data_IF_223975917387
#
_entry.id   IF_223975917387
#
_cell.length_a   1.000
_cell.length_b   1.000
_cell.length_c   1.000
_cell.angle_alpha   90.00
_cell.angle_beta   90.00
_cell.angle_gamma   90.00
#
_symmetry.space_group_name_H-M   'P 1'
#
loop_
_entity.id
_entity.type
_entity.pdbx_description
1 polymer ?
#
# COMPACT_ATOMS: atom_id res chain seq x y z
N UNK A 1 25.13 -17.45 -4.39
CA UNK A 1 24.86 -15.83 -4.77
C UNK A 1 26.73 -15.09 -5.20
N UNK A 2 27.09 -15.53 -4.58
CA UNK A 2 28.75 -14.80 -4.29
C UNK A 2 29.63 -15.31 -5.14
N UNK A 3 28.86 -16.93 -5.72
CA UNK A 3 30.03 -17.42 -6.99
C UNK A 3 29.08 -16.90 -8.48
N UNK A 4 28.42 -16.10 -8.32
CA UNK A 4 28.06 -15.97 -9.86
C UNK A 4 28.65 -14.46 -9.95
N UNK A 5 29.08 -13.40 -8.87
CA UNK A 5 29.79 -12.54 -9.49
C UNK A 5 30.87 -12.34 -8.61
N UNK A 6 32.25 -11.59 -9.92
CA UNK A 6 33.89 -12.32 -9.30
C UNK A 6 34.10 -10.67 -8.60
N UNK A 7 33.68 -10.67 -7.18
CA UNK A 7 33.59 -9.44 -6.15
C UNK A 7 35.32 -9.35 -5.98
N UNK A 8 35.48 -8.10 -6.46
CA UNK A 8 36.37 -7.48 -5.56
C UNK A 8 36.52 -6.07 -4.85
N UNK A 9 36.55 -6.11 -3.72
CA UNK A 9 36.40 -5.11 -2.66
C UNK A 9 37.28 -3.98 -2.82
N UNK A 10 37.15 -2.58 -2.58
CA UNK A 10 38.37 -1.28 -1.95
C UNK A 10 37.79 -0.65 -1.45
N UNK A 11 38.10 0.20 -0.30
CA UNK A 11 38.28 0.95 0.55
C UNK A 11 38.00 2.17 -0.36
N UNK A 12 36.56 2.60 0.07
CA UNK A 12 36.63 4.04 -1.09
C UNK A 12 35.76 4.89 0.11
N UNK A 13 36.14 5.40 1.25
CA UNK A 13 35.57 6.20 2.56
C UNK A 13 35.96 7.26 2.07
N UNK A 14 34.49 8.53 1.51
CA UNK A 14 34.22 9.66 1.16
C UNK A 14 33.76 10.71 2.56
N UNK A 15 33.81 11.84 2.16
CA UNK A 15 33.30 12.60 3.01
C UNK A 15 32.09 13.31 2.76
N UNK A 16 31.85 12.80 1.27
CA UNK A 16 30.65 13.52 0.26
C UNK A 16 29.82 13.38 1.05
N UNK A 17 28.47 14.31 1.33
CA UNK A 17 27.20 14.03 1.75
C UNK A 17 26.26 13.10 0.53
N UNK A 18 25.37 12.74 0.63
CA UNK A 18 24.68 11.86 0.11
C UNK A 18 23.13 12.07 -0.17
N UNK A 19 23.17 13.47 -1.04
CA UNK A 19 22.34 14.16 -0.89
C UNK A 19 21.34 13.85 -1.96
N UNK A 20 21.22 12.75 -3.00
CA UNK A 20 20.95 11.93 -3.83
C UNK A 20 20.04 10.58 -3.54
N UNK A 21 20.75 10.27 -2.16
CA UNK A 21 20.45 8.97 -2.23
C UNK A 21 19.47 8.82 -0.61
N UNK A 22 19.35 10.20 -0.02
CA UNK A 22 19.16 10.42 1.35
C UNK A 22 17.50 10.97 0.72
N UNK A 23 17.09 11.50 -0.22
CA UNK A 23 16.34 12.47 -1.26
C UNK A 23 15.05 11.43 -1.44
N UNK A 24 14.98 10.06 -1.16
CA UNK A 24 13.88 9.08 -1.76
C UNK A 24 13.51 8.11 -0.24
N UNK A 25 14.77 8.80 1.57
CA UNK A 25 14.26 8.12 2.19
C UNK A 25 13.29 8.95 3.18
N UNK A 26 12.74 7.79 3.70
CA UNK A 26 11.30 8.75 4.85
C UNK A 26 11.60 8.68 5.70
N UNK A 27 12.64 9.84 6.10
CA UNK A 27 12.82 10.50 7.30
C UNK A 27 12.33 10.99 7.50
N UNK A 28 11.80 10.76 9.01
CA UNK A 28 10.52 11.83 9.86
C UNK A 28 10.58 13.04 10.06
N UNK A 29 11.64 13.37 9.48
CA UNK A 29 11.82 15.50 9.51
C UNK A 29 11.29 15.65 8.32
N UNK A 30 11.22 14.98 7.07
CA UNK A 30 10.82 15.28 5.99
C UNK A 30 9.30 14.53 5.55
N UNK A 31 8.73 15.72 5.21
CA UNK A 31 7.24 15.67 4.69
C UNK A 31 7.32 15.51 3.77
N UNK A 32 7.04 13.92 2.90
CA UNK A 32 7.74 13.90 1.60
C UNK A 32 5.55 14.58 0.85
N UNK A 33 6.02 15.11 -0.08
CA UNK A 33 4.40 15.80 -0.50
C UNK A 33 3.88 15.11 -1.69
N UNK A 34 4.41 13.90 -1.82
CA UNK A 34 3.87 12.65 -3.00
C UNK A 34 3.23 11.17 -2.61
N UNK A 35 2.56 10.64 -3.38
CA UNK A 35 2.28 9.01 -3.42
C UNK A 35 3.43 8.76 -2.88
N UNK A 36 2.98 7.51 -2.10
CA UNK A 36 3.68 6.49 -1.53
C UNK A 36 4.72 5.79 -2.55
N UNK A 37 5.70 5.81 -2.03
CA UNK A 37 6.57 5.05 -2.86
C UNK A 37 6.66 3.41 -2.10
N UNK A 38 7.10 2.95 -3.41
CA UNK A 38 6.73 1.19 -3.05
C UNK A 38 7.61 0.79 -1.91
N UNK A 39 8.81 1.19 -1.80
CA UNK A 39 9.65 1.08 -0.85
C UNK A 39 8.99 0.92 0.31
N UNK A 40 8.22 1.60 0.53
CA UNK A 40 7.41 2.46 1.62
C UNK A 40 6.23 1.89 1.96
N UNK A 41 5.03 1.40 0.87
CA UNK A 41 3.99 0.45 1.13
C UNK A 41 4.65 -1.03 1.61
N UNK A 42 5.49 -1.42 1.05
CA UNK A 42 6.54 -2.63 1.78
C UNK A 42 6.33 -2.40 2.68
N UNK A 43 7.61 -1.54 3.59
CA UNK A 43 7.91 -2.13 4.67
C UNK A 43 6.20 -1.45 6.05
N UNK A 44 5.44 -0.49 5.52
CA UNK A 44 4.71 -0.58 6.18
C UNK A 44 3.35 -1.33 6.69
N UNK A 45 3.20 -2.57 5.26
CA UNK A 45 2.00 -3.62 4.60
C UNK A 45 3.14 -4.64 5.81
N UNK A 46 4.36 -4.85 5.54
CA UNK A 46 5.02 -5.40 6.29
C UNK A 46 4.84 -5.98 7.70
N UNK A 47 4.42 -4.70 8.26
CA UNK A 47 4.23 -4.32 9.71
C UNK A 47 2.48 -4.75 10.38
N UNK A 48 2.01 -4.94 9.33
CA UNK A 48 0.43 -5.05 9.10
C UNK A 48 0.11 -6.84 9.59
N UNK A 49 -1.11 -6.86 10.65
CA UNK A 49 -1.28 -8.70 10.40
C UNK A 49 -1.54 -9.34 8.88
N UNK A 50 -1.68 -10.87 8.89
CA UNK A 50 -1.44 -11.27 7.70
C UNK A 50 -2.84 -11.39 6.99
N UNK A 51 -3.89 -10.85 8.49
CA UNK A 51 -5.67 -10.54 7.75
C UNK A 51 -5.52 -9.47 7.08
N UNK A 52 -4.44 -7.94 7.45
CA UNK A 52 -4.69 -6.71 7.29
C UNK A 52 -4.06 -6.55 6.12
N UNK A 53 -3.17 -7.45 5.37
CA UNK A 53 -2.94 -7.40 4.34
C UNK A 53 -3.39 -8.27 3.17
N UNK A 54 -4.26 -9.14 3.99
CA UNK A 54 -5.33 -9.38 2.93
C UNK A 54 -6.74 -8.35 3.11
N UNK A 55 -6.68 -7.77 3.64
CA UNK A 55 -8.17 -6.93 3.03
C UNK A 55 -7.66 -6.02 2.27
N UNK A 56 -5.91 -5.51 2.66
CA UNK A 56 -5.63 -4.71 1.56
C UNK A 56 -5.43 -4.94 0.42
N UNK A 57 -4.79 -6.18 0.00
CA UNK A 57 -4.53 -6.90 -1.57
C UNK A 57 -6.09 -6.77 -1.98
N UNK A 58 -7.07 -7.29 -1.40
CA UNK A 58 -8.73 -7.14 -1.95
C UNK A 58 -8.82 -5.75 -2.41
N UNK A 59 -8.61 -5.22 -1.43
CA UNK A 59 -9.26 -3.44 -1.94
C UNK A 59 -7.93 -3.25 -2.97
N UNK A 60 -7.07 -3.60 -3.16
CA UNK A 60 -6.05 -2.98 -4.38
C UNK A 60 -6.66 -3.77 -5.45
N UNK A 61 -6.58 -5.02 -5.51
CA UNK A 61 -6.86 -5.99 -6.94
C UNK A 61 -9.08 -5.27 -7.41
N UNK A 62 -9.70 -4.94 -6.56
CA UNK A 62 -10.61 -3.98 -6.82
C UNK A 62 -10.47 -2.43 -7.40
N UNK A 63 -9.42 -1.96 -6.58
CA UNK A 63 -9.61 -0.88 -7.63
C UNK A 63 -8.46 -1.04 -8.84
N UNK A 64 -7.66 -1.56 -9.56
CA UNK A 64 -6.84 -2.08 -10.46
C UNK A 64 -8.17 -2.61 -11.44
N UNK A 65 -9.41 -3.33 -11.15
CA UNK A 65 -10.01 -3.66 -11.86
C UNK A 65 -11.01 -2.81 -12.53
N UNK A 66 -11.40 -1.75 -11.69
CA UNK A 66 -12.33 -0.71 -11.85
C UNK A 66 -11.73 0.13 -12.19
N UNK A 67 -10.16 0.50 -12.37
CA UNK A 67 -9.89 2.03 -12.82
C UNK A 67 -9.97 2.63 -13.94
N UNK A 68 -10.76 1.27 -14.89
CA UNK A 68 -10.54 1.59 -16.81
C UNK A 68 -11.92 2.32 -16.85
N UNK A 69 -12.74 2.01 -15.83
CA UNK A 69 -14.32 2.91 -15.66
C UNK A 69 -14.19 4.19 -15.53
N UNK A 70 -14.62 5.03 -16.13
CA UNK A 70 -14.52 6.63 -15.48
C UNK A 70 -15.90 6.72 -14.87
N UNK A 71 -16.37 5.87 -14.72
CA UNK A 71 -17.36 6.26 -13.71
C UNK A 71 -17.44 5.35 -12.24
N UNK A 72 -16.19 5.05 -11.64
CA UNK A 72 -16.02 4.72 -11.04
C UNK A 72 -15.52 5.32 -9.75
N UNK A 73 -16.44 5.60 -8.66
CA UNK A 73 -16.19 6.46 -7.87
C UNK A 73 -15.66 5.76 -6.39
N UNK A 74 -15.44 4.79 -6.26
CA UNK A 74 -15.09 4.07 -5.13
C UNK A 74 -15.28 2.61 -4.84
N UNK A 75 -14.83 1.97 -3.80
CA UNK A 75 -15.51 0.99 -3.21
C UNK A 75 -16.32 1.57 -2.15
N UNK A 76 -17.76 1.18 -1.55
CA UNK A 76 -18.27 1.13 -0.79
C UNK A 76 -18.61 0.55 0.35
N UNK A 77 -18.14 1.06 1.85
CA UNK A 77 -18.13 0.03 2.41
C UNK A 77 -19.29 -0.91 2.92
N UNK A 78 -19.98 -0.74 2.37
CA UNK A 78 -21.02 -2.27 2.81
C UNK A 78 -20.32 -3.26 1.71
N UNK A 79 -20.31 -3.00 0.63
CA UNK A 79 -19.74 -4.01 -0.22
C UNK A 79 -18.33 -4.37 -0.04
N UNK A 80 -17.72 -3.88 0.58
CA UNK A 80 -16.14 -4.04 0.85
C UNK A 80 -16.26 -5.02 2.18
N UNK A 81 -17.48 -4.85 2.90
CA UNK A 81 -17.06 -5.62 4.09
C UNK A 81 -18.00 -6.96 3.65
N UNK A 82 -19.05 -6.99 2.60
CA UNK A 82 -19.21 -8.05 2.37
C UNK A 82 -18.07 -9.39 2.07
N UNK A 83 -17.51 -8.40 0.89
CA UNK A 83 -16.13 -9.29 0.42
C UNK A 83 -15.22 -9.41 1.52
N UNK A 84 -14.61 -8.86 2.37
CA UNK A 84 -14.39 -8.87 3.37
C UNK A 84 -14.21 -10.23 4.28
N UNK A 85 -16.01 -10.31 4.27
CA UNK A 85 -16.50 -11.62 4.79
C UNK A 85 -15.88 -12.76 4.42
N UNK A 86 -17.12 -12.94 2.90
CA UNK A 86 -16.71 -13.99 1.98
C UNK A 86 -15.14 -14.69 2.06
N UNK A 87 -14.44 -13.89 2.16
CA UNK A 87 -12.94 -14.29 2.26
C UNK A 87 -12.31 -14.39 3.46
N UNK A 88 -13.03 -14.36 4.38
CA UNK A 88 -13.27 -15.21 5.90
C UNK A 88 -11.59 -14.05 6.40
N UNK A 89 -11.49 -12.40 5.70
CA UNK A 89 -10.62 -11.65 6.45
C UNK A 89 -10.96 -11.31 7.80
N UNK A 90 -12.74 -10.87 7.96
CA UNK A 90 -12.99 -10.20 9.34
C UNK A 90 -14.39 -10.90 9.80
N UNK A 91 -14.60 -11.20 11.18
CA UNK A 91 -15.47 -11.23 11.77
C UNK A 91 -16.89 -10.57 11.92
N UNK A 92 -16.71 -9.25 12.09
CA UNK A 92 -17.69 -8.11 12.26
C UNK A 92 -17.55 -6.97 11.80
N UNK A 93 -18.25 -6.06 11.69
CA UNK A 93 -18.12 -4.60 11.17
C UNK A 93 -17.31 -3.99 11.78
N UNK A 94 -16.80 -3.95 13.07
CA UNK A 94 -16.37 -3.36 13.95
C UNK A 94 -14.51 -3.87 13.70
N UNK A 95 -14.36 -4.75 13.34
CA UNK A 95 -13.01 -5.12 12.99
C UNK A 95 -12.44 -4.48 11.98
N UNK A 96 -13.20 -4.81 11.04
CA UNK A 96 -12.99 -4.10 9.84
C UNK A 96 -12.72 -2.30 9.63
N UNK A 97 -13.85 -1.75 10.51
CA UNK A 97 -13.53 -0.32 10.78
C UNK A 97 -12.42 0.02 11.69
N UNK A 98 -11.62 -0.85 12.83
CA UNK A 98 -10.86 -0.74 12.88
C UNK A 98 -9.17 -0.96 12.30
N UNK A 99 -9.54 -1.77 11.18
CA UNK A 99 -8.11 -1.87 10.31
C UNK A 99 -8.50 -1.01 9.12
N UNK A 100 -9.51 -0.53 8.59
CA UNK A 100 -9.56 0.93 8.20
C UNK A 100 -8.99 2.22 9.06
N UNK A 101 -9.21 2.48 9.57
CA UNK A 101 -8.94 3.15 11.12
C UNK A 101 -7.06 3.21 10.92
N UNK A 102 -6.52 2.20 11.38
CA UNK A 102 -5.20 1.89 10.97
C UNK A 102 -4.68 2.39 9.41
N UNK A 103 -4.96 1.73 8.45
CA UNK A 103 -4.77 2.06 7.41
C UNK A 103 -4.96 3.94 6.76
N UNK A 104 -6.18 4.32 7.75
CA UNK A 104 -5.90 5.69 7.74
C UNK A 104 -4.61 6.55 8.01
N UNK A 105 -4.68 6.38 9.40
CA UNK A 105 -3.45 6.41 9.93
C UNK A 105 -1.93 6.11 9.68
N UNK A 106 -2.20 5.14 8.60
CA UNK A 106 -0.58 5.31 7.70
C UNK A 106 -0.86 6.15 6.53
N UNK A 107 -1.47 6.13 6.04
CA UNK A 107 -1.86 6.82 4.53
C UNK A 107 -2.16 5.95 3.67
N UNK A 108 -2.66 4.83 3.95
CA UNK A 108 -2.73 3.94 2.82
C UNK A 108 -3.42 4.06 2.20
N UNK A 109 -5.31 4.46 3.10
CA UNK A 109 -6.23 4.47 1.89
C UNK A 109 -7.20 6.40 2.43
N UNK A 110 -7.65 6.45 1.75
CA UNK A 110 -8.78 7.61 2.07
C UNK A 110 -9.84 7.18 1.70
N UNK A 111 -10.74 8.26 2.28
CA UNK A 111 -12.81 8.05 2.77
C UNK A 111 -12.79 9.48 1.41
N UNK A 112 -13.87 8.82 0.49
CA UNK A 112 -14.33 10.51 -0.54
C UNK A 112 -15.96 10.04 -0.23
N UNK A 113 -16.24 10.65 0.67
CA UNK A 113 -18.26 11.22 0.09
C UNK A 113 -18.24 11.23 -0.74
N UNK A 114 -19.69 10.39 -1.99
CA UNK A 114 -19.98 10.73 -2.44
C UNK A 114 -21.37 11.64 -3.11
N UNK A 115 -21.37 12.27 -3.68
CA UNK A 115 -22.81 12.98 -3.79
C UNK A 115 -23.81 12.46 -3.25
N UNK A 116 -24.10 11.33 -3.00
CA UNK A 116 -25.23 10.54 -2.60
C UNK A 116 -25.03 10.40 -1.06
N UNK A 117 -23.78 10.85 -0.55
CA UNK A 117 -23.78 10.50 0.91
C UNK A 117 -23.01 9.16 1.28
N UNK A 118 -22.64 8.49 0.48
CA UNK A 118 -22.29 6.81 0.33
C UNK A 118 -20.67 7.47 0.52
N UNK A 119 -20.02 6.61 1.60
CA UNK A 119 -18.29 6.93 1.84
C UNK A 119 -17.77 5.97 0.83
N UNK A 120 -16.65 6.13 -0.19
CA UNK A 120 -16.03 5.56 -1.20
C UNK A 120 -14.90 5.12 -0.42
N UNK A 121 -14.24 3.73 -0.35
CA UNK A 121 -12.89 3.65 -0.02
C UNK A 121 -11.83 3.89 -1.37
N UNK A 122 -10.78 4.31 -1.06
CA UNK A 122 -9.77 4.44 -2.35
C UNK A 122 -8.23 4.73 -2.07
N UNK A 123 -7.47 3.81 -2.26
CA UNK A 123 -5.99 4.14 -2.36
C UNK A 123 -5.25 5.11 -3.21
N UNK A 124 -4.38 5.71 -2.72
CA UNK A 124 -3.98 7.03 -2.90
C UNK A 124 -2.76 6.52 -3.79
N UNK A 125 -2.10 5.62 -4.17
CA UNK A 125 -1.10 5.01 -4.63
C UNK A 125 -1.64 4.62 -6.18
N UNK A 126 0.06 5.26 -7.26
CA UNK A 126 -0.34 5.46 -8.37
C UNK A 126 -0.99 3.35 -8.81
N UNK A 127 -1.60 3.20 -10.01
CA UNK A 127 -1.47 1.87 -10.35
C UNK A 127 -0.31 1.24 -11.31
N UNK A 128 0.76 1.90 -11.23
CA UNK A 128 1.79 1.19 -11.69
C UNK A 128 2.29 0.66 -10.33
N UNK A 129 2.42 1.54 -9.16
CA UNK A 129 3.12 1.11 -8.14
C UNK A 129 2.21 -0.05 -7.49
N UNK A 130 1.12 0.33 -7.56
CA UNK A 130 -0.05 -1.14 -6.89
C UNK A 130 0.26 -2.44 -7.65
N UNK A 131 0.18 -2.46 -8.58
CA UNK A 131 0.93 -3.37 -9.77
C UNK A 131 1.99 -4.03 -9.12
N UNK A 132 3.13 -3.68 -8.90
CA UNK A 132 4.36 -3.94 -9.07
C UNK A 132 4.53 -4.56 -7.39
N UNK A 133 3.36 -3.56 -6.65
CA UNK A 133 3.01 -4.21 -5.27
C UNK A 133 3.00 -5.69 -4.84
N UNK A 134 1.48 -6.05 -5.57
CA UNK A 134 0.73 -7.17 -5.72
C UNK A 134 1.77 -8.83 -6.42
N UNK A 135 2.22 -8.18 -7.60
CA UNK A 135 2.94 -8.78 -8.44
C UNK A 135 4.03 -9.28 -7.11
N UNK A 136 5.01 -8.62 -6.84
CA UNK A 136 5.90 -8.71 -5.50
C UNK A 136 5.51 -9.73 -4.24
N UNK A 137 4.10 -9.47 -4.19
CA UNK A 137 3.53 -9.94 -2.87
C UNK A 137 3.24 -11.54 -3.20
N UNK A 138 2.65 -11.74 -4.29
CA UNK A 138 2.73 -12.97 -4.65
C UNK A 138 3.53 -13.78 -5.38
N UNK A 139 4.93 -13.38 -5.50
CA UNK A 139 6.22 -13.90 -4.82
C UNK A 139 6.80 -14.41 -3.56
N UNK A 140 6.56 -13.26 -3.27
CA UNK A 140 6.96 -13.84 -1.05
C UNK A 140 5.90 -14.71 -0.64
N UNK A 141 4.83 -15.07 -1.03
CA UNK A 141 3.72 -15.79 -0.53
C UNK A 141 3.82 -17.52 -0.55
#
# INVERSE_FOLDING_TARGET
>A
KQSLYNWLWYETTTYSPYTEETSYENSLLVKQSGSLPLSSLTHVLRSLTPNARGIFRLLSKYQLDNQESPSYAGLSFQDFYQQCREAFLVNSDLTLRAQLTEFRDHKLIRTKKGADGVEYLLIPVDSGTLTDFLEKEEEES
#
